data_IF_377313904204
#
_entry.id   IF_377313904204
#
_cell.length_a   1.000
_cell.length_b   1.000
_cell.length_c   1.000
_cell.angle_alpha   90.00
_cell.angle_beta   90.00
_cell.angle_gamma   90.00
#
_symmetry.space_group_name_H-M   'P 1'
#
loop_
_entity.id
_entity.type
_entity.pdbx_description
1 polymer ?
#
# COMPACT_ATOMS: atom_id res chain seq x y z
N UNK A 1 22.50 1.75 13.00
CA UNK A 1 22.17 0.52 13.73
C UNK A 1 21.37 -0.64 12.79
N UNK A 2 21.62 -1.17 12.20
CA UNK A 2 20.29 -2.09 11.08
C UNK A 2 19.87 -2.79 12.15
N UNK A 3 18.45 -3.30 12.14
CA UNK A 3 17.56 -3.96 12.90
C UNK A 3 17.85 -5.49 13.08
N UNK A 4 19.01 -6.04 12.47
CA UNK A 4 19.43 -7.46 12.52
C UNK A 4 20.22 -7.09 13.73
N UNK A 5 20.81 -5.74 14.26
CA UNK A 5 22.40 -5.49 15.08
C UNK A 5 21.74 -5.76 16.53
N UNK A 6 20.00 -5.76 16.45
CA UNK A 6 19.66 -5.31 17.72
C UNK A 6 18.96 -6.54 18.73
N UNK A 7 19.36 -6.99 19.69
CA UNK A 7 19.54 -8.11 20.63
C UNK A 7 17.69 -7.96 21.31
N UNK A 8 16.73 -9.02 21.07
CA UNK A 8 15.29 -8.66 21.38
C UNK A 8 15.06 -9.01 22.25
N UNK A 9 15.95 -9.94 23.48
CA UNK A 9 16.14 -10.11 24.81
C UNK A 9 16.24 -9.09 25.47
N UNK A 10 17.30 -8.30 25.44
CA UNK A 10 17.35 -7.11 25.57
C UNK A 10 16.43 -6.00 25.81
N UNK A 11 15.82 -6.07 25.10
CA UNK A 11 14.36 -5.11 24.67
C UNK A 11 13.74 -5.30 26.12
N UNK A 12 12.69 -4.23 26.27
CA UNK A 12 11.54 -3.96 27.27
C UNK A 12 10.47 -4.62 25.95
N UNK A 13 9.09 -4.60 27.25
CA UNK A 13 8.54 -5.99 26.07
C UNK A 13 8.06 -4.36 25.21
N UNK A 14 8.05 -3.22 25.28
CA UNK A 14 7.31 -2.36 24.32
C UNK A 14 8.19 -2.40 22.83
N UNK A 15 9.46 -2.60 23.14
CA UNK A 15 10.58 -2.27 22.09
C UNK A 15 10.54 -3.37 21.33
N UNK A 16 10.28 -4.49 22.31
CA UNK A 16 10.09 -6.14 21.66
C UNK A 16 9.10 -6.17 20.83
N UNK A 17 8.10 -5.69 21.22
CA UNK A 17 6.61 -5.59 20.13
C UNK A 17 7.02 -4.66 18.91
N UNK A 18 7.40 -3.30 19.21
CA UNK A 18 7.90 -2.78 18.14
C UNK A 18 9.15 -3.72 17.08
N UNK A 19 10.04 -4.08 17.81
CA UNK A 19 10.77 -4.20 17.06
C UNK A 19 10.26 -5.87 16.06
N UNK A 20 9.20 -6.41 16.34
CA UNK A 20 8.39 -7.45 15.63
C UNK A 20 7.17 -6.83 14.85
N UNK A 21 6.86 -5.77 15.18
CA UNK A 21 6.64 -5.19 13.81
C UNK A 21 7.14 -4.70 12.83
N UNK A 22 8.58 -4.54 13.38
CA UNK A 22 9.31 -3.77 11.99
C UNK A 22 9.70 -4.58 11.17
N UNK A 23 10.14 -5.85 11.96
CA UNK A 23 10.47 -7.12 11.17
C UNK A 23 9.22 -7.42 9.83
N UNK A 24 8.02 -7.18 10.38
CA UNK A 24 7.22 -7.60 9.47
C UNK A 24 7.22 -6.40 8.63
N UNK A 25 7.52 -5.04 8.68
CA UNK A 25 7.10 -4.13 7.31
C UNK A 25 8.71 -3.50 7.70
N UNK A 26 9.59 -4.18 7.24
CA UNK A 26 10.93 -3.64 7.21
C UNK A 26 11.40 -2.14 6.82
N UNK A 27 10.29 -1.74 5.41
CA UNK A 27 10.98 -0.97 4.32
C UNK A 27 10.10 0.20 4.48
N UNK A 28 8.85 0.09 5.33
CA UNK A 28 8.18 1.07 6.19
C UNK A 28 8.25 1.75 7.28
N UNK A 29 7.72 2.81 6.97
CA UNK A 29 7.82 4.18 8.52
C UNK A 29 6.87 3.33 9.55
N UNK A 30 7.34 3.41 11.00
CA UNK A 30 6.54 2.37 11.62
C UNK A 30 5.91 3.76 12.63
N UNK A 31 5.12 4.02 12.41
CA UNK A 31 4.29 5.50 13.62
C UNK A 31 3.51 4.62 15.19
N UNK A 32 5.02 4.64 15.53
CA UNK A 32 4.14 3.86 16.94
C UNK A 32 3.34 5.20 17.73
N UNK A 33 2.17 4.86 18.59
CA UNK A 33 1.16 5.63 19.47
C UNK A 33 2.08 5.09 21.02
N UNK A 34 2.69 6.26 21.26
CA UNK A 34 3.16 6.45 22.51
C UNK A 34 2.49 7.99 23.00
N UNK A 35 1.59 7.56 24.34
CA UNK A 35 0.67 8.65 24.40
C UNK A 35 0.10 9.68 23.74
N UNK A 36 0.19 11.02 23.75
CA UNK A 36 0.30 12.22 22.84
C UNK A 36 1.05 12.22 21.27
N UNK A 37 1.45 11.28 21.29
CA UNK A 37 2.72 11.47 20.11
C UNK A 37 2.60 10.09 19.32
N UNK A 38 2.96 10.07 18.27
CA UNK A 38 3.43 9.14 16.88
C UNK A 38 4.97 9.40 17.34
N UNK A 39 5.75 8.29 17.74
CA UNK A 39 6.97 8.01 17.92
C UNK A 39 7.54 7.17 16.79
N UNK A 40 8.98 7.70 16.26
CA UNK A 40 9.51 6.72 15.25
C UNK A 40 11.09 6.22 15.61
N UNK A 41 11.71 5.28 15.30
CA UNK A 41 12.70 4.54 16.41
C UNK A 41 13.61 4.65 15.12
N UNK A 42 15.04 4.38 15.47
CA UNK A 42 16.12 4.34 14.57
C UNK A 42 16.40 4.76 13.47
N UNK A 43 16.35 3.96 12.71
CA UNK A 43 16.71 4.15 11.43
C UNK A 43 14.97 5.11 10.79
N UNK A 44 13.63 4.87 11.30
CA UNK A 44 12.83 5.55 11.09
C UNK A 44 13.22 6.95 11.81
N UNK A 45 13.50 7.13 13.06
CA UNK A 45 13.80 8.24 13.53
C UNK A 45 14.72 9.29 12.57
N UNK A 46 15.65 8.93 11.95
CA UNK A 46 16.67 9.73 11.63
C UNK A 46 15.87 10.16 9.92
N UNK A 47 15.32 8.79 9.36
CA UNK A 47 14.57 9.16 8.16
C UNK A 47 13.57 10.33 8.11
N UNK A 48 12.62 9.97 9.06
CA UNK A 48 11.66 11.15 9.26
C UNK A 48 12.09 12.46 9.41
N UNK A 49 13.29 12.51 10.74
CA UNK A 49 13.98 13.88 10.37
C UNK A 49 14.34 14.44 9.36
N UNK A 50 14.95 13.88 8.65
CA UNK A 50 15.20 14.25 7.35
C UNK A 50 14.60 14.29 5.98
N UNK A 51 13.55 14.08 6.06
CA UNK A 51 12.38 13.99 5.36
C UNK A 51 11.66 15.04 5.33
N UNK A 52 11.25 15.27 6.66
CA UNK A 52 10.22 16.46 6.92
C UNK A 52 10.74 17.63 7.52
N UNK A 53 12.03 17.66 8.10
CA UNK A 53 12.60 18.20 8.90
C UNK A 53 12.39 18.41 10.96
N UNK A 54 11.84 17.13 10.66
CA UNK A 54 11.71 17.70 12.27
C UNK A 54 12.59 17.06 13.50
N UNK A 55 12.51 17.66 14.19
CA UNK A 55 13.77 17.44 15.59
C UNK A 55 14.11 15.88 15.67
N UNK A 56 15.09 15.15 15.21
CA UNK A 56 16.10 14.22 15.80
C UNK A 56 16.56 14.13 17.27
N UNK A 57 15.90 13.19 18.11
CA UNK A 57 16.51 13.34 19.90
C UNK A 57 16.78 11.84 19.96
N UNK A 58 16.95 11.62 20.94
CA UNK A 58 17.43 10.47 21.53
C UNK A 58 16.64 9.93 22.83
N UNK A 59 16.03 8.80 22.81
CA UNK A 59 15.76 8.09 24.28
C UNK A 59 16.23 7.37 24.80
N UNK A 60 16.30 7.31 25.86
CA UNK A 60 16.75 6.25 26.71
C UNK A 60 15.60 5.35 27.46
N UNK A 61 15.47 3.86 26.85
CA UNK A 61 14.87 2.95 27.38
C UNK A 61 15.32 1.86 28.38
N UNK A 62 15.57 1.45 29.58
CA UNK A 62 16.69 0.45 29.82
C UNK A 62 17.56 0.87 30.01
N UNK A 63 18.89 0.63 29.87
CA UNK A 63 20.16 0.53 29.61
C UNK A 63 20.52 1.34 27.95
N UNK A 64 19.49 0.91 26.98
CA UNK A 64 19.75 1.28 25.94
C UNK A 64 19.20 2.99 25.29
N UNK A 65 20.19 3.71 24.55
CA UNK A 65 19.63 4.92 24.26
C UNK A 65 19.40 4.87 22.47
N UNK A 66 18.50 5.06 21.89
CA UNK A 66 18.11 5.12 20.71
C UNK A 66 17.77 6.53 20.19
N UNK A 67 17.79 6.61 18.74
CA UNK A 67 17.71 8.18 17.98
C UNK A 67 15.77 7.48 18.23
N UNK A 68 15.39 8.80 17.99
CA UNK A 68 14.13 9.39 18.55
C UNK A 68 13.31 10.14 17.57
N UNK A 69 12.84 10.31 16.81
CA UNK A 69 11.45 11.65 16.33
C UNK A 69 10.02 11.34 16.94
N UNK A 70 9.40 12.20 17.11
CA UNK A 70 8.19 12.44 17.62
C UNK A 70 7.04 13.60 16.87
N UNK A 71 5.90 12.89 16.30
CA UNK A 71 4.71 13.75 15.70
C UNK A 71 3.89 13.99 16.60
N UNK A 72 3.39 15.01 17.01
CA UNK A 72 2.00 15.10 18.19
C UNK A 72 0.79 14.86 17.14
N UNK A 73 -0.11 13.82 17.82
CA UNK A 73 -1.26 13.24 17.53
C UNK A 73 -2.07 14.64 16.66
N UNK A 74 -2.14 15.41 17.39
CA UNK A 74 -2.96 16.40 16.91
C UNK A 74 -2.60 17.15 15.41
N UNK A 75 -1.37 17.22 15.58
CA UNK A 75 -0.60 17.28 14.34
C UNK A 75 -0.40 16.21 13.03
N UNK A 76 -1.12 15.07 13.22
CA UNK A 76 -0.21 13.82 12.35
C UNK A 76 -0.85 14.17 10.70
N UNK A 77 -2.12 14.66 11.09
CA UNK A 77 -2.36 15.03 9.43
C UNK A 77 -1.60 15.22 8.71
N UNK A 78 -1.03 16.69 9.04
CA UNK A 78 -0.39 17.52 8.45
C UNK A 78 0.59 16.72 7.48
N UNK A 79 1.53 16.09 9.03
CA UNK A 79 2.50 15.68 8.81
C UNK A 79 3.00 14.28 8.19
N UNK A 80 1.79 13.63 8.22
CA UNK A 80 1.74 12.25 7.15
C UNK A 80 1.36 12.29 6.18
N UNK A 81 0.61 13.21 5.59
CA UNK A 81 0.10 13.53 3.99
C UNK A 81 1.95 14.16 3.61
N UNK A 82 2.72 14.91 4.08
CA UNK A 82 4.09 15.24 3.41
C UNK A 82 4.47 14.17 3.44
N UNK A 83 4.75 13.07 4.25
CA UNK A 83 5.82 11.69 3.74
C UNK A 83 5.05 10.89 2.99
N UNK A 84 3.88 10.74 3.08
CA UNK A 84 2.50 10.07 1.84
C UNK A 84 3.00 10.62 0.57
N UNK A 85 3.26 11.90 0.55
CA UNK A 85 3.31 12.68 -0.94
C UNK A 85 4.72 12.70 -1.03
N UNK A 86 5.33 12.19 -0.39
CA UNK A 86 6.84 11.93 -0.53
C UNK A 86 7.35 10.23 -0.96
N UNK A 87 6.38 9.46 -1.14
CA UNK A 87 6.16 7.99 -1.63
C UNK A 87 6.01 7.21 -0.53
N UNK A 88 6.09 7.27 0.37
CA UNK A 88 6.62 6.58 1.95
C UNK A 88 5.61 6.06 2.23
N UNK A 89 5.34 4.58 2.39
CA UNK A 89 4.31 4.07 3.64
C UNK A 89 4.84 4.06 4.83
N UNK A 90 3.39 4.34 5.80
CA UNK A 90 3.34 4.80 7.36
C UNK A 90 2.87 3.82 8.12
N UNK A 91 3.22 3.05 8.56
CA UNK A 91 2.76 1.60 9.17
C UNK A 91 2.06 2.06 10.65
N UNK A 92 0.99 2.56 11.08
CA UNK A 92 0.67 2.82 12.28
C UNK A 92 -0.09 1.69 13.13
N UNK A 93 0.68 2.30 14.63
CA UNK A 93 0.23 0.90 16.01
C UNK A 93 0.15 2.04 16.73
N UNK A 94 -1.46 1.76 16.86
CA UNK A 94 -2.31 2.72 18.13
C UNK A 94 -2.90 1.34 19.26
N UNK A 95 -3.09 2.03 19.85
CA UNK A 95 -4.08 1.59 21.23
C UNK A 95 -5.06 0.60 20.89
N UNK A 96 -5.39 -0.33 21.28
CA UNK A 96 -6.37 -1.54 20.75
C UNK A 96 -7.65 -1.18 21.27
N UNK A 97 -7.24 -0.88 22.88
CA UNK A 97 -8.01 -0.48 23.81
C UNK A 97 -8.33 1.13 24.73
N UNK A 98 -8.79 1.42 25.43
CA UNK A 98 -9.05 2.90 25.39
C UNK A 98 -7.90 3.06 27.29
N UNK A 99 -7.31 3.32 27.15
CA UNK A 99 -6.06 3.60 28.44
C UNK A 99 -7.35 4.24 29.75
N UNK A 100 -8.21 4.19 29.78
CA UNK A 100 -8.79 4.96 30.63
C UNK A 100 -9.28 3.33 31.28
N UNK A 101 -9.63 2.46 30.48
CA UNK A 101 -10.34 1.18 31.10
C UNK A 101 -9.24 -0.12 31.54
N UNK A 102 -8.03 0.43 30.85
CA UNK A 102 -7.06 -0.53 31.80
C UNK A 102 -6.43 -0.34 33.10
N UNK A 103 -6.38 -0.79 33.82
CA UNK A 103 -5.68 -0.79 35.01
C UNK A 103 -4.66 -1.60 35.43
N UNK A 104 -3.46 -0.78 35.39
CA UNK A 104 -2.34 -1.95 36.39
C UNK A 104 -2.03 -2.60 35.37
N UNK A 105 -1.97 -2.68 33.82
CA UNK A 105 -1.79 -3.32 33.02
C UNK A 105 -0.77 -2.32 31.84
N UNK A 106 0.11 -2.75 30.82
CA UNK A 106 0.14 -2.16 29.41
C UNK A 106 -1.02 -2.38 28.37
N UNK A 107 -1.19 -1.15 28.30
CA UNK A 107 -2.81 -0.88 27.26
C UNK A 107 -1.37 -1.48 25.40
N UNK A 108 -2.80 -3.00 25.53
CA UNK A 108 -2.51 -4.03 24.12
C UNK A 108 -2.24 -2.52 23.07
N UNK A 109 -1.46 -2.90 22.00
CA UNK A 109 -1.13 -2.44 20.78
C UNK A 109 -1.07 -3.48 19.69
N UNK A 110 -1.84 -2.47 18.32
CA UNK A 110 -1.62 -3.58 17.22
C UNK A 110 -1.46 -2.42 16.03
N UNK A 111 -1.00 -2.86 14.85
CA UNK A 111 -0.75 -2.43 13.63
C UNK A 111 -2.82 -2.17 13.14
N UNK A 112 -3.22 -0.71 13.16
CA UNK A 112 -4.46 -0.69 12.71
C UNK A 112 -4.60 0.11 11.46
N UNK A 113 -3.91 0.29 11.35
CA UNK A 113 -3.68 0.72 9.30
C UNK A 113 -1.97 0.88 8.76
N UNK A 114 -1.95 0.38 7.73
CA UNK A 114 -1.07 1.25 6.58
C UNK A 114 -1.50 2.12 5.31
N UNK A 115 -1.02 3.07 6.13
CA UNK A 115 -1.27 4.48 4.98
C UNK A 115 -0.16 4.26 3.99
N UNK A 116 -0.92 3.80 2.14
CA UNK A 116 0.64 4.46 1.20
C UNK A 116 -0.41 5.61 0.33
N UNK A 117 0.35 5.81 -0.66
CA UNK A 117 0.00 7.15 -1.36
C UNK A 117 -1.38 6.82 -2.00
N UNK A 118 -1.43 5.35 -2.50
CA UNK A 118 -2.75 5.37 -3.47
C UNK A 118 -4.01 4.37 -1.99
N UNK A 119 -3.51 4.40 -0.78
CA UNK A 119 -4.57 3.63 -0.17
C UNK A 119 -5.67 5.21 1.12
N UNK A 120 -4.84 6.44 1.00
CA UNK A 120 -5.36 7.25 1.77
C UNK A 120 -6.35 7.68 1.71
N UNK A 121 -7.44 7.54 2.43
CA UNK A 121 -9.39 7.76 2.26
C UNK A 121 -9.13 9.42 2.76
N UNK A 122 -8.38 10.01 3.51
CA UNK A 122 -8.81 11.15 4.15
C UNK A 122 -8.45 12.23 3.05
N UNK A 123 -9.43 12.88 3.03
CA UNK A 123 -9.86 14.19 2.06
C UNK A 123 -8.59 15.04 2.69
N UNK A 124 -8.22 15.28 4.00
CA UNK A 124 -7.59 16.67 3.86
C UNK A 124 -5.99 15.52 3.92
N UNK A 125 -5.62 14.74 3.71
CA UNK A 125 -4.04 14.06 3.57
C UNK A 125 -4.16 13.97 1.80
N UNK A 126 -4.90 14.07 1.40
CA UNK A 126 -5.28 14.12 -0.47
C UNK A 126 -4.58 15.65 -0.92
N UNK A 127 -3.73 15.57 -2.09
CA UNK A 127 -3.14 16.67 -2.77
C UNK A 127 -4.19 17.81 -3.71
N UNK A 128 -5.16 16.84 -4.12
CA UNK A 128 -6.16 17.78 -5.02
C UNK A 128 -7.77 16.88 -4.66
N UNK A 129 -8.45 17.74 -5.29
CA UNK A 129 -9.83 16.85 -5.44
C UNK A 129 -10.15 15.66 -6.49
N UNK A 130 -8.62 15.29 -7.06
CA UNK A 130 -9.04 14.35 -8.56
C UNK A 130 -8.70 12.78 -7.38
N UNK A 131 -9.13 11.89 -8.32
CA UNK A 131 -9.44 10.87 -8.44
C UNK A 131 -7.35 10.27 -7.20
N UNK A 132 -7.94 9.42 -6.47
CA UNK A 132 -6.36 8.90 -5.44
C UNK A 132 -6.77 7.51 -6.38
N UNK A 133 -6.26 7.22 -7.85
CA UNK A 133 -6.32 5.88 -7.96
C UNK A 133 -4.63 5.46 -7.54
N UNK A 134 -4.82 4.13 -7.11
CA UNK A 134 -3.72 2.89 -6.87
C UNK A 134 -3.98 1.88 -8.34
N UNK A 135 -2.95 1.12 -8.37
CA UNK A 135 -2.92 0.43 -9.73
C UNK A 135 -2.21 -1.13 -9.09
N UNK A 136 -2.56 -2.08 -10.26
CA UNK A 136 -1.50 -3.14 -10.28
C UNK A 136 -1.48 -3.37 -11.76
N UNK A 137 -0.28 -3.96 -11.55
CA UNK A 137 0.08 -4.48 -13.21
C UNK A 137 0.88 -6.01 -13.12
N UNK A 138 0.08 -7.20 -14.01
CA UNK A 138 0.98 -7.85 -14.11
C UNK A 138 1.22 -8.63 -15.88
N UNK A 139 2.54 -9.49 -15.89
CA UNK A 139 2.80 -9.07 -17.10
C UNK A 139 3.07 -10.59 -17.43
N UNK A 140 2.78 -11.12 -18.11
CA UNK A 140 3.01 -12.27 -18.69
C UNK A 140 3.66 -13.22 -20.20
N UNK A 141 3.74 -13.84 -21.05
CA UNK A 141 3.89 -14.26 -21.96
C UNK A 141 2.77 -13.91 -22.92
N UNK A 142 1.89 -14.16 -22.69
CA UNK A 142 0.11 -13.83 -23.27
C UNK A 142 -0.18 -12.47 -23.34
N UNK A 143 0.78 -11.35 -22.41
CA UNK A 143 -0.13 -9.98 -22.55
C UNK A 143 0.35 -9.37 -21.07
N UNK A 144 -0.59 -8.35 -20.79
CA UNK A 144 -0.79 -7.54 -19.58
C UNK A 144 -2.06 -7.78 -18.91
N UNK A 145 -2.29 -7.63 -17.66
CA UNK A 145 -3.31 -7.17 -16.69
C UNK A 145 -2.67 -6.33 -16.09
N UNK A 146 -4.20 -5.33 -15.92
CA UNK A 146 -4.30 -4.41 -15.37
C UNK A 146 -5.45 -3.94 -14.22
N UNK A 147 -5.47 -3.55 -12.90
CA UNK A 147 -6.44 -3.29 -12.16
C UNK A 147 -5.94 -2.08 -11.77
N UNK A 148 -7.30 -1.42 -11.66
CA UNK A 148 -7.20 0.27 -10.41
C UNK A 148 -8.45 0.20 -9.67
N UNK A 149 -7.76 1.05 -8.91
CA UNK A 149 -8.66 0.82 -7.71
C UNK A 149 -8.95 2.35 -7.35
N UNK A 150 -10.09 3.20 -6.57
CA UNK A 150 -10.17 4.25 -6.25
C UNK A 150 -10.96 3.80 -4.81
N UNK A 151 -10.25 3.96 -3.61
CA UNK A 151 -10.63 3.52 -2.30
C UNK A 151 -11.91 4.47 -2.16
N UNK A 152 -11.74 5.76 -2.64
CA UNK A 152 -12.68 6.86 -1.74
C UNK A 152 -13.75 6.96 -2.61
N UNK A 153 -14.28 6.28 -3.56
CA UNK A 153 -15.13 6.50 -4.68
C UNK A 153 -15.52 4.82 -4.62
N UNK A 154 -14.69 4.30 -4.11
CA UNK A 154 -15.48 2.80 -4.34
C UNK A 154 -15.26 1.97 -5.61
N UNK A 155 -14.61 2.73 -6.55
CA UNK A 155 -14.20 2.51 -8.28
C UNK A 155 -13.30 1.36 -8.16
N UNK A 156 -13.24 0.16 -8.70
CA UNK A 156 -12.93 -1.04 -9.06
C UNK A 156 -12.54 -1.10 -10.14
N UNK A 157 -11.72 -1.49 -11.32
CA UNK A 157 -11.60 -1.63 -12.27
C UNK A 157 -10.38 -2.83 -13.33
N UNK A 158 -11.17 -3.75 -14.08
CA UNK A 158 -9.32 -4.26 -14.48
C UNK A 158 -9.89 -4.44 -15.98
N UNK A 159 -9.17 -4.84 -16.63
CA UNK A 159 -8.73 -5.48 -17.99
C UNK A 159 -7.57 -5.85 -18.25
N UNK A 160 -7.61 -6.89 -19.51
CA UNK A 160 -6.06 -7.15 -20.27
C UNK A 160 -5.82 -7.08 -21.50
N UNK A 161 -4.64 -6.96 -21.79
CA UNK A 161 -4.32 -6.82 -23.55
C UNK A 161 -3.43 -8.27 -23.41
N UNK A 162 -4.08 -8.95 -24.44
CA UNK A 162 -3.18 -9.70 -25.18
C UNK A 162 -2.28 -9.72 -26.12
N UNK A 163 -1.24 -10.59 -26.28
CA UNK A 163 0.13 -10.66 -26.78
C UNK A 163 -0.43 -10.28 -28.51
N UNK A 164 -1.13 -11.24 -28.52
CA UNK A 164 -2.38 -11.14 -30.11
C UNK A 164 -3.04 -10.04 -30.47
N UNK A 165 -3.09 -9.21 -29.53
CA UNK A 165 -4.02 -7.62 -30.14
C UNK A 165 -2.89 -6.63 -30.40
N UNK A 166 -3.17 -5.79 -31.17
CA UNK A 166 -2.36 -4.33 -32.31
C UNK A 166 -1.91 -3.89 -30.97
N UNK A 167 -0.86 -3.63 -30.81
CA UNK A 167 -0.02 -2.74 -29.50
C UNK A 167 -0.37 -2.96 -28.83
N UNK A 168 -0.21 -3.74 -27.43
CA UNK A 168 -0.67 -4.19 -26.47
C UNK A 168 -0.14 -3.36 -25.22
N UNK A 169 1.24 -2.80 -25.49
CA UNK A 169 2.09 -1.80 -24.70
C UNK A 169 1.45 -0.66 -24.97
N UNK A 170 1.05 0.02 -26.43
CA UNK A 170 0.60 0.99 -26.80
C UNK A 170 -1.11 1.10 -25.54
N UNK A 171 -1.60 0.16 -25.74
CA UNK A 171 -2.99 0.20 -24.65
C UNK A 171 -3.01 0.07 -23.71
N UNK A 172 -1.95 -0.51 -23.05
CA UNK A 172 -1.43 -0.67 -21.54
C UNK A 172 -1.11 1.25 -21.36
N UNK A 173 -0.20 1.64 -22.17
CA UNK A 173 -0.04 3.45 -21.45
C UNK A 173 -0.89 3.67 -21.49
N UNK A 174 -1.85 3.87 -23.00
CA UNK A 174 -3.05 5.01 -22.69
C UNK A 174 -3.93 4.66 -21.78
N UNK A 175 -4.52 3.36 -21.33
CA UNK A 175 -5.39 3.52 -20.05
C UNK A 175 -4.27 3.63 -18.56
N UNK A 176 -3.09 3.49 -18.46
CA UNK A 176 -2.41 4.23 -17.38
C UNK A 176 -2.11 5.90 -17.70
N UNK A 177 -2.09 6.22 -18.86
CA UNK A 177 -2.23 7.58 -19.08
C UNK A 177 -3.36 8.49 -18.43
N UNK A 178 -4.65 7.35 -19.07
CA UNK A 178 -6.63 7.45 -18.60
C UNK A 178 -6.64 8.10 -17.07
N UNK A 179 -5.75 6.93 -16.66
CA UNK A 179 -6.02 6.83 -15.25
C UNK A 179 -4.90 7.72 -13.65
N UNK A 180 -3.96 7.55 -14.49
CA UNK A 180 -2.82 8.22 -14.00
C UNK A 180 -2.69 7.58 -12.19
N UNK A 181 -2.66 6.60 -11.68
CA UNK A 181 -2.50 6.29 -10.75
C UNK A 181 -1.35 7.12 -9.77
N UNK A 182 -1.11 7.19 -8.62
CA UNK A 182 -0.41 7.85 -7.95
C UNK A 182 0.97 6.52 -7.23
N UNK A 183 -0.13 5.17 -6.95
CA UNK A 183 0.53 4.27 -6.48
C UNK A 183 -0.03 3.13 -7.72
N UNK A 184 1.41 2.26 -7.96
CA UNK A 184 1.35 1.11 -9.31
C UNK A 184 1.87 -0.35 -8.09
N UNK A 185 1.54 -1.32 -7.67
CA UNK A 185 1.78 -2.70 -7.36
C UNK A 185 2.00 -3.86 -8.24
N UNK A 186 3.09 -4.57 -8.23
CA UNK A 186 3.55 -5.37 -9.50
C UNK A 186 3.95 -6.39 -8.63
N UNK A 187 3.94 -7.55 -8.93
CA UNK A 187 5.02 -9.00 -8.60
C UNK A 187 6.45 -8.29 -8.58
N UNK A 188 6.52 -8.83 -7.44
CA UNK A 188 8.52 -8.69 -7.58
C UNK A 188 9.02 -9.07 -8.55
N UNK A 189 9.02 -10.39 -9.06
CA UNK A 189 9.15 -10.73 -10.18
C UNK A 189 9.19 -9.41 -11.05
N UNK A 190 7.97 -8.93 -11.65
CA UNK A 190 8.15 -8.26 -12.60
C UNK A 190 8.26 -6.87 -13.21
N UNK A 191 9.59 -6.91 -11.64
CA UNK A 191 9.83 -5.01 -11.02
C UNK A 191 11.34 -5.29 -11.64
N UNK A 192 12.00 -6.68 -12.26
CA UNK A 192 12.89 -7.43 -13.08
C UNK A 192 13.06 -6.16 -14.62
N UNK A 193 11.67 -6.06 -15.23
CA UNK A 193 11.66 -5.29 -16.39
C UNK A 193 11.53 -4.23 -16.48
N UNK A 194 13.14 -3.63 -16.08
CA UNK A 194 13.24 -2.31 -16.06
C UNK A 194 13.18 -1.45 -17.18
N UNK A 195 13.03 -1.73 -18.68
CA UNK A 195 12.49 -1.15 -19.65
C UNK A 195 11.03 -0.59 -19.51
N UNK A 196 9.92 -1.69 -19.30
CA UNK A 196 8.94 -1.80 -19.02
C UNK A 196 8.25 -0.51 -18.23
N UNK A 197 9.02 -0.10 -16.94
CA UNK A 197 9.01 0.67 -16.08
C UNK A 197 9.94 1.98 -16.36
N UNK A 198 10.57 2.33 -17.30
CA UNK A 198 10.81 3.29 -18.20
C UNK A 198 9.82 4.13 -18.45
N UNK A 199 8.90 3.24 -19.46
CA UNK A 199 8.07 3.64 -20.21
C UNK A 199 6.93 4.16 -19.17
N UNK A 200 6.95 3.43 -18.42
CA UNK A 200 5.57 4.01 -17.37
C UNK A 200 5.83 5.14 -16.83
N UNK A 201 7.22 5.34 -15.78
CA UNK A 201 7.53 6.61 -15.15
C UNK A 201 7.81 7.44 -16.19
N UNK A 202 8.61 7.29 -17.46
CA UNK A 202 8.58 9.07 -18.47
C UNK A 202 7.04 9.28 -18.70
N UNK A 203 5.85 8.38 -18.67
CA UNK A 203 4.68 8.56 -18.97
C UNK A 203 4.04 9.42 -17.65
N UNK A 204 4.70 8.59 -16.48
CA UNK A 204 3.53 9.40 -15.27
C UNK A 204 4.86 9.31 -13.86
N UNK A 205 4.44 10.49 -12.94
CA UNK A 205 4.96 9.90 -11.49
C UNK A 205 4.90 8.89 -10.54
N UNK A 206 4.24 8.18 -11.06
CA UNK A 206 3.44 6.75 -10.27
C UNK A 206 4.49 6.13 -9.40
N UNK A 207 4.31 5.91 -8.08
CA UNK A 207 5.25 5.25 -7.11
C UNK A 207 5.17 3.97 -7.36
N UNK A 208 6.33 3.22 -7.41
CA UNK A 208 6.03 1.74 -8.04
C UNK A 208 6.47 0.93 -6.87
N UNK A 209 5.99 -0.25 -6.07
CA UNK A 209 6.06 -1.03 -5.26
C UNK A 209 5.76 -2.46 -5.33
N UNK A 210 6.47 -3.17 -5.17
CA UNK A 210 6.70 -4.83 -4.99
C UNK A 210 5.85 -5.39 -4.23
N UNK A 211 4.98 -6.27 -4.63
CA UNK A 211 4.23 -7.28 -3.77
C UNK A 211 4.68 -8.91 -3.54
N UNK A 212 4.04 -9.14 -2.75
CA UNK A 212 4.03 -11.11 -2.92
C UNK A 212 3.68 -11.61 -4.23
N UNK A 213 4.68 -12.20 -4.58
CA UNK A 213 4.26 -12.75 -5.76
C UNK A 213 3.45 -13.83 -6.06
N UNK A 214 3.04 -14.10 -4.80
CA UNK A 214 1.83 -15.40 -4.63
C UNK A 214 0.54 -15.10 -5.15
N UNK A 215 0.20 -13.54 -4.08
CA UNK A 215 -1.28 -12.72 -4.52
C UNK A 215 -1.56 -12.90 -5.81
N UNK A 216 -0.63 -12.77 -7.18
CA UNK A 216 -0.81 -12.53 -8.45
C UNK A 216 -1.10 -14.16 -9.16
N UNK A 217 -0.90 -15.01 -8.43
CA UNK A 217 -0.98 -16.65 -9.22
C UNK A 217 -2.95 -16.19 -9.42
N UNK A 218 -3.17 -16.73 -10.77
CA UNK A 218 -4.77 -16.75 -10.90
C UNK A 218 -5.62 -17.66 -10.05
N UNK A 219 -5.19 -18.60 -9.34
CA UNK A 219 -5.65 -19.66 -8.62
C UNK A 219 -6.60 -18.69 -7.22
N UNK A 220 -5.09 -18.07 -7.27
CA UNK A 220 -4.99 -17.45 -5.68
C UNK A 220 -5.97 -16.02 -5.72
N UNK A 221 -5.29 -15.58 -6.85
CA UNK A 221 -6.51 -14.13 -7.05
C UNK A 221 -8.21 -13.92 -7.09
N UNK A 222 -8.61 -15.75 -7.97
CA UNK A 222 -9.65 -15.91 -8.36
C UNK A 222 -10.29 -16.44 -6.62
N UNK A 223 -9.36 -16.89 -5.97
CA UNK A 223 -10.27 -17.18 -4.79
C UNK A 223 -10.55 -16.22 -3.88
N UNK A 224 -9.74 -15.56 -4.09
CA UNK A 224 -9.62 -13.61 -3.14
C UNK A 224 -10.79 -13.36 -3.66
N UNK A 225 -10.64 -12.36 -4.70
CA UNK A 225 -12.10 -12.23 -5.44
C UNK A 225 -13.40 -12.85 -4.83
N UNK A 226 -12.97 -14.15 -5.34
CA UNK A 226 -14.81 -14.94 -4.97
C UNK A 226 -15.41 -14.43 -3.11
N UNK A 227 -14.30 -14.97 -2.85
CA UNK A 227 -14.37 -15.09 -0.91
C UNK A 227 -14.58 -13.31 -0.50
N UNK A 228 -13.99 -12.50 -1.21
CA UNK A 228 -13.75 -11.23 -1.00
C UNK A 228 -15.61 -10.88 -1.13
N UNK A 229 -16.30 -10.80 -2.36
CA UNK A 229 -17.72 -10.07 -3.28
C UNK A 229 -18.23 -11.38 -2.30
N UNK A 230 -18.50 -12.51 -2.31
CA UNK A 230 -18.90 -13.45 -1.15
C UNK A 230 -20.13 -14.10 -2.59
N UNK A 231 -19.20 -14.58 -3.66
CA UNK A 231 -20.21 -14.97 -5.06
C UNK A 231 -19.06 -16.21 -5.38
N UNK A 232 -19.66 -17.21 -6.68
CA UNK A 232 -19.47 -18.53 -6.55
C UNK A 232 -18.31 -18.59 -7.82
N UNK A 233 -18.62 -17.43 -8.79
CA UNK A 233 -17.99 -17.50 -10.28
C UNK A 233 -17.29 -15.93 -10.65
N UNK A 234 -16.80 -15.95 -11.28
CA UNK A 234 -17.11 -14.44 -12.32
C UNK A 234 -17.21 -14.24 -13.04
N UNK A 235 -18.16 -15.01 -13.66
CA UNK A 235 -19.34 -14.71 -14.82
C UNK A 235 -20.14 -13.47 -14.55
N UNK A 236 -20.91 -13.45 -13.07
CA UNK A 236 -21.69 -12.06 -12.98
C UNK A 236 -20.74 -10.79 -13.23
N UNK A 237 -19.30 -10.76 -12.90
CA UNK A 237 -18.77 -9.94 -13.63
C UNK A 237 -17.92 -9.18 -14.59
N UNK A 238 -18.53 -10.50 -15.42
CA UNK A 238 -17.51 -10.52 -17.00
C UNK A 238 -16.36 -10.82 -16.93
N UNK A 239 -15.75 -11.47 -16.43
CA UNK A 239 -14.43 -11.50 -16.00
C UNK A 239 -14.18 -13.15 -16.49
N UNK A 240 -14.70 -13.89 -16.24
CA UNK A 240 -14.08 -15.78 -17.25
C UNK A 240 -13.68 -15.53 -17.89
N UNK A 241 -12.74 -15.98 -17.96
CA UNK A 241 -11.61 -16.59 -18.70
C UNK A 241 -10.38 -14.93 -19.06
N UNK A 242 -10.87 -14.20 -18.46
CA UNK A 242 -9.60 -12.64 -18.71
C UNK A 242 -8.99 -13.15 -17.54
N UNK A 243 -7.99 -13.94 -17.19
CA UNK A 243 -6.86 -14.11 -16.39
C UNK A 243 -6.17 -13.49 -15.92
N UNK A 244 -5.38 -12.38 -16.86
CA UNK A 244 -4.33 -11.66 -16.51
C UNK A 244 -5.33 -10.65 -15.26
N UNK A 245 -6.40 -10.14 -16.36
CA UNK A 245 -7.45 -9.43 -15.53
C UNK A 245 -7.32 -9.95 -13.62
N UNK A 246 -8.00 -11.18 -13.60
CA UNK A 246 -8.25 -11.55 -12.81
C UNK A 246 -6.95 -11.23 -11.58
N UNK A 247 -5.57 -11.97 -12.61
CA UNK A 247 -4.44 -11.85 -11.80
C UNK A 247 -3.84 -10.06 -11.04
N UNK A 248 -4.36 -9.50 -11.70
CA UNK A 248 -4.07 -7.86 -11.60
C UNK A 248 -4.90 -7.44 -10.43
N UNK A 249 -6.12 -8.02 -10.64
CA UNK A 249 -7.26 -7.64 -9.46
C UNK A 249 -7.10 -8.26 -8.50
N UNK A 250 -6.60 -9.54 -8.23
CA UNK A 250 -6.80 -10.41 -7.05
C UNK A 250 -5.29 -9.46 -6.15
N UNK A 251 -4.38 -9.33 -6.83
CA UNK A 251 -3.28 -8.52 -6.38
C UNK A 251 -3.09 -7.48 -5.95
N UNK A 252 -3.96 -6.54 -6.25
CA UNK A 252 -5.30 -5.55 -5.91
C UNK A 252 -5.22 -5.53 -4.61
N UNK A 253 -6.13 -6.20 -4.68
CA UNK A 253 -7.58 -6.54 -3.77
C UNK A 253 -6.82 -6.95 -2.43
N UNK A 254 -5.66 -8.14 -2.20
CA UNK A 254 -4.82 -8.63 -1.55
C UNK A 254 -3.76 -7.25 -0.55
N UNK A 255 -3.55 -6.73 -1.81
CA UNK A 255 -3.06 -5.09 -1.19
C UNK A 255 -3.98 -3.97 -0.79
N UNK A 256 -5.35 -3.93 -1.27
CA UNK A 256 -6.07 -2.95 -0.49
C UNK A 256 -6.28 -3.42 1.05
N UNK A 257 -6.10 -4.80 1.07
CA UNK A 257 -6.92 -5.31 2.02
C UNK A 257 -6.09 -5.43 3.57
N UNK A 258 -4.79 -5.87 3.02
CA UNK A 258 -4.09 -5.75 4.21
C UNK A 258 -3.81 -4.03 4.71
N UNK A 259 -3.61 -3.19 3.67
CA UNK A 259 -3.04 -2.02 3.86
C UNK A 259 -4.86 -1.10 4.68
N UNK A 260 -6.09 -1.97 4.32
CA UNK A 260 -6.85 -1.48 5.41
C UNK A 260 -7.52 -2.43 6.39
N UNK A 261 -6.70 -3.34 6.62
CA UNK A 261 -6.65 -4.10 7.65
C UNK A 261 -8.40 -5.42 7.43
N UNK A 262 -8.20 -5.90 6.26
CA UNK A 262 -9.22 -6.64 5.97
C UNK A 262 -11.29 -6.05 5.97
N UNK A 263 -10.82 -4.66 6.34
CA UNK A 263 -11.86 -3.53 6.06
C UNK A 263 -11.94 -2.52 4.68
N UNK A 264 -12.61 -3.46 3.94
CA UNK A 264 -12.74 -2.44 2.22
C UNK A 264 -13.88 -2.21 2.17
N UNK A 265 -14.41 -1.28 3.30
CA UNK A 265 -16.05 -0.93 3.20
C UNK A 265 -16.82 -0.43 1.71
N UNK A 266 -16.27 -0.02 0.59
CA UNK A 266 -16.68 0.49 -0.30
C UNK A 266 -16.54 -0.05 -1.60
N UNK A 267 -15.87 -1.27 -1.74
CA UNK A 267 -15.50 -2.21 -3.31
C UNK A 267 -16.63 -3.07 -3.09
N UNK A 268 -17.53 -3.14 -4.06
CA UNK A 268 -19.04 -4.58 -3.66
C UNK A 268 -18.38 -4.67 -5.64
N UNK A 269 -18.15 -4.09 -6.37
CA UNK A 269 -18.00 -4.84 -7.50
C UNK A 269 -16.46 -4.63 -8.35
N UNK A 270 -16.34 -5.41 -9.32
CA UNK A 270 -15.04 -4.71 -10.36
C UNK A 270 -15.87 -5.05 -11.54
N UNK A 271 -15.52 -3.71 -12.30
CA UNK A 271 -16.00 -3.62 -13.58
C UNK A 271 -14.89 -3.96 -14.59
N UNK A 272 -14.77 -4.43 -15.39
CA UNK A 272 -14.14 -4.87 -16.79
C UNK A 272 -13.74 -3.47 -17.91
N UNK A 273 -13.00 -2.72 -18.00
CA UNK A 273 -12.98 -1.77 -18.42
C UNK A 273 -12.71 -2.47 -20.23
N UNK A 274 -13.41 -1.95 -20.89
CA UNK A 274 -13.33 -2.39 -22.44
C UNK A 274 -12.78 -1.01 -22.54
N UNK A 275 -11.80 -0.99 -23.45
CA UNK A 275 -10.86 0.33 -23.88
C UNK A 275 -11.93 0.91 -25.36
N UNK A 276 -12.75 2.33 -25.28
CA UNK A 276 -13.36 2.36 -26.25
C UNK A 276 -12.06 2.57 -27.33
N UNK A 277 -12.51 2.65 -28.24
CA UNK A 277 -11.55 2.61 -30.01
C UNK A 277 -11.23 3.94 -29.78
N UNK A 278 -10.12 4.63 -29.51
CA UNK A 278 -9.63 5.74 -29.76
C UNK A 278 -9.66 6.29 -31.49
N UNK A 279 -10.50 6.50 -31.89
CA UNK A 279 -10.44 7.02 -33.28
C UNK A 279 -9.41 8.36 -33.14
N UNK A 280 -7.95 8.06 -33.47
CA UNK A 280 -7.35 9.21 -34.07
C UNK A 280 -8.28 9.63 -35.14
N UNK A 281 -8.00 11.19 -34.57
CA UNK A 281 -8.38 11.88 -36.27
C UNK A 281 -7.67 12.33 -36.39
#
# INVERSE_FOLDING_TARGET
MLLNDIDPKKLTPMMRHWYSVKQKYPDHLLAYRMGDFFEFFYDDAERISKLIGITLTKRKIGNATYPLAGIPHHAVTNHFSNIINQGQTIVIVDQLEDPATVKGRIVKRGVTRLLSPGTVIDESMLKSSDNNYIASLVKEKKGFGIAFADISTGEFLTTEFLSKDTDPLEKLLSIFSQYAPVELIVPSELKRDERLFLHITDLTKVIIKTYDDYVFNLDESYTLIVRHFNISNLEGFGLEGFDLAIQAAGGLLAFLKETQRDIIPNIFKINRVIPSRVHWI
#
